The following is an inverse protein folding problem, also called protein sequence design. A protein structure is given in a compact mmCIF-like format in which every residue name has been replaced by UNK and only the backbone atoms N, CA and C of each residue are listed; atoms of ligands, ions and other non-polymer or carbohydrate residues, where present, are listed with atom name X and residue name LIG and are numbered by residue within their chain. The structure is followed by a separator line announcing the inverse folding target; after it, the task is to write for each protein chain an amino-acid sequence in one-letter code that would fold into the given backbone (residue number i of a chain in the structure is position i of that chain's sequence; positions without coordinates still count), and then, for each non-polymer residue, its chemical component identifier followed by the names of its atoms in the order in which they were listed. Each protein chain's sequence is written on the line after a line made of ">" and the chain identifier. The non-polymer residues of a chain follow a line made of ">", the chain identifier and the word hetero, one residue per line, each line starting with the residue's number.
data_IF_605594713815
#
_entry.id   IF_605594713815
#
_cell.length_a   1.000
_cell.length_b   1.000
_cell.length_c   1.000
_cell.angle_alpha   90.00
_cell.angle_beta   90.00
_cell.angle_gamma   90.00
#
_symmetry.space_group_name_H-M   'P 1'
#
loop_
_entity.id
_entity.type
_entity.pdbx_description
1 polymer ?
#
# COMPACT_ATOMS: atom_id res chain seq x y z
N UNK A 1 -25.28 20.45 -1.33
CA UNK A 1 -24.03 20.18 -1.94
C UNK A 1 -24.27 18.44 -3.04
N UNK A 2 -24.58 19.09 -4.11
CA UNK A 2 -24.56 17.89 -5.30
C UNK A 2 -23.45 16.80 -5.48
N UNK A 3 -23.54 15.43 -5.97
CA UNK A 3 -22.77 14.45 -5.74
C UNK A 3 -21.12 15.00 -6.74
N UNK A 4 -21.06 15.59 -7.12
CA UNK A 4 -19.70 15.79 -7.71
C UNK A 4 -18.89 16.95 -6.71
N UNK A 5 -19.71 17.84 -6.28
CA UNK A 5 -19.19 18.83 -5.17
C UNK A 5 -18.43 17.89 -3.76
N UNK A 6 -19.24 16.62 -3.77
CA UNK A 6 -18.71 15.81 -2.37
C UNK A 6 -17.01 15.23 -3.34
N UNK A 7 -17.37 14.60 -4.48
CA UNK A 7 -16.37 14.10 -5.00
C UNK A 7 -15.03 15.03 -4.53
N UNK A 8 -15.06 16.15 -4.89
CA UNK A 8 -13.84 17.12 -4.88
C UNK A 8 -13.35 17.11 -3.60
N UNK A 9 -14.29 17.43 -3.14
CA UNK A 9 -13.59 16.89 -1.00
C UNK A 9 -13.22 15.46 -0.59
N UNK A 10 -13.56 14.64 -1.41
CA UNK A 10 -13.14 13.05 -1.16
C UNK A 10 -11.84 12.98 -1.71
N UNK A 11 -11.06 13.45 -0.51
CA UNK A 11 -9.32 12.83 -0.69
C UNK A 11 -9.23 11.34 -0.52
N UNK A 12 -10.16 10.31 -0.44
CA UNK A 12 -9.99 9.62 -0.08
C UNK A 12 -9.63 8.66 -1.90
N UNK A 13 -10.02 8.55 -2.67
CA UNK A 13 -9.50 8.52 -4.10
C UNK A 13 -9.07 9.94 -4.82
N UNK A 14 -8.33 8.89 -6.29
CA UNK A 14 -7.85 7.81 -6.02
C UNK A 14 -6.68 7.81 -5.11
N UNK A 15 -7.03 6.23 -4.26
CA UNK A 15 -5.86 5.30 -3.31
C UNK A 15 -4.55 5.38 -4.12
N UNK A 16 -3.18 6.52 -3.05
CA UNK A 16 -2.15 6.23 -3.65
C UNK A 16 -1.45 4.61 -3.89
N UNK A 17 -0.96 4.56 -4.86
CA UNK A 17 -0.45 2.93 -5.27
C UNK A 17 1.10 3.23 -4.79
N UNK A 18 1.23 2.40 -3.46
CA UNK A 18 3.13 2.75 -3.31
C UNK A 18 3.71 1.43 -3.34
N UNK A 19 3.08 0.14 -4.22
CA UNK A 19 4.18 -0.25 -4.99
C UNK A 19 4.35 -0.06 -6.08
N UNK A 20 3.79 0.48 -6.52
CA UNK A 20 3.89 1.64 -7.96
C UNK A 20 5.06 2.96 -7.86
N UNK A 21 4.99 3.27 -7.37
CA UNK A 21 5.52 4.19 -6.79
C UNK A 21 7.49 3.83 -6.53
N UNK A 22 6.87 2.58 -5.37
CA UNK A 22 9.01 1.73 -4.84
C UNK A 22 9.20 1.37 -6.15
N UNK A 23 8.36 0.43 -6.40
CA UNK A 23 9.11 0.04 -7.93
C UNK A 23 9.98 0.83 -9.34
N UNK A 24 9.06 2.21 -9.83
CA UNK A 24 9.82 3.25 -10.12
C UNK A 24 10.83 3.64 -9.85
N UNK A 25 11.54 3.80 -8.27
CA UNK A 25 12.50 4.03 -7.59
C UNK A 25 13.25 2.64 -7.31
N UNK A 26 13.14 1.26 -7.97
CA UNK A 26 14.21 0.63 -7.97
C UNK A 26 14.19 0.23 -6.71
N UNK A 27 12.75 -0.09 -5.87
CA UNK A 27 12.65 -0.34 -4.89
C UNK A 27 11.97 -1.99 -4.89
N UNK A 28 11.81 -3.27 -4.98
CA UNK A 28 10.96 -4.06 -4.20
C UNK A 28 10.06 -3.76 -4.05
N UNK A 29 8.80 -4.04 -4.36
CA UNK A 29 7.14 -3.88 -3.02
C UNK A 29 5.70 -4.79 -3.42
N UNK A 30 5.41 -5.30 -2.62
CA UNK A 30 4.35 -6.10 -2.50
C UNK A 30 3.30 -4.94 -1.47
N UNK A 31 2.25 -5.71 -2.04
CA UNK A 31 1.02 -4.94 -1.34
C UNK A 31 0.50 -6.21 -0.48
N UNK A 32 -0.38 -6.04 0.79
CA UNK A 32 -1.08 -7.43 1.47
C UNK A 32 -2.19 -6.57 2.07
N UNK A 33 -3.23 -7.82 2.46
CA UNK A 33 -4.28 -7.75 3.35
C UNK A 33 -4.37 -8.41 4.10
N UNK A 34 -3.93 -9.45 4.43
CA UNK A 34 -4.08 -10.32 5.80
C UNK A 34 -2.29 -10.25 6.63
N UNK A 35 -2.70 -10.82 7.43
CA UNK A 35 -1.21 -11.35 8.31
C UNK A 35 -0.49 -12.39 7.82
N UNK A 36 -1.43 -13.03 7.48
CA UNK A 36 -0.77 -14.41 6.77
C UNK A 36 0.53 -13.42 5.67
N UNK A 37 -0.42 -13.22 4.69
CA UNK A 37 0.32 -12.28 3.78
C UNK A 37 1.78 -11.19 4.08
N UNK A 38 1.56 -10.76 5.14
CA UNK A 38 2.29 -9.81 6.04
C UNK A 38 3.15 -10.64 6.19
N UNK A 39 3.54 -11.43 7.14
CA UNK A 39 4.23 -12.17 7.61
C UNK A 39 5.11 -13.04 6.18
N UNK A 40 4.53 -13.20 5.33
CA UNK A 40 4.98 -14.05 4.35
C UNK A 40 5.97 -12.96 3.13
N UNK A 41 5.36 -11.50 3.44
CA UNK A 41 6.20 -10.73 2.64
C UNK A 41 7.13 -10.25 3.37
N UNK A 42 7.42 -10.15 5.20
CA UNK A 42 8.55 -9.72 5.62
C UNK A 42 9.40 -11.00 5.62
N UNK A 43 9.29 -12.00 5.59
CA UNK A 43 9.71 -13.28 5.46
C UNK A 43 10.80 -12.79 4.16
N UNK A 44 10.01 -12.47 2.96
CA UNK A 44 10.94 -12.43 1.88
C UNK A 44 11.71 -11.29 1.74
N UNK A 45 11.27 -9.85 2.30
CA UNK A 45 12.23 -8.70 2.47
C UNK A 45 13.08 -8.69 3.33
N UNK A 46 13.36 -9.78 4.60
CA UNK A 46 14.30 -9.93 5.23
C UNK A 46 15.35 -11.00 4.81
N UNK A 47 15.26 -11.83 3.31
CA UNK A 47 15.83 -13.14 3.49
C UNK A 47 16.33 -12.35 2.05
N UNK A 48 15.82 -11.06 1.15
CA UNK A 48 16.89 -10.67 0.15
C UNK A 48 17.75 -8.94 0.66
N UNK A 49 18.97 -9.17 0.44
CA UNK A 49 19.73 -7.59 0.66
C UNK A 49 18.92 -5.89 0.09
N UNK A 50 19.04 -5.51 0.70
CA UNK A 50 18.21 -3.84 0.37
C UNK A 50 16.82 -3.46 0.81
N UNK A 51 16.48 -2.49 0.41
CA UNK A 51 15.63 -1.72 1.10
C UNK A 51 13.96 -2.49 0.45
N UNK A 52 13.03 -3.27 1.08
CA UNK A 52 11.82 -3.46 0.26
C UNK A 52 10.67 -2.41 0.89
N UNK A 53 9.24 -2.67 0.59
CA UNK A 53 8.58 -1.97 0.42
C UNK A 53 6.80 -3.25 0.37
N UNK A 54 6.15 -2.41 1.57
CA UNK A 54 5.11 -3.34 1.99
C UNK A 54 3.97 -2.58 2.09
N UNK A 55 2.95 -2.71 1.30
CA UNK A 55 1.91 -1.44 1.29
C UNK A 55 1.00 -2.60 2.00
N UNK A 56 1.01 -2.72 3.43
CA UNK A 56 -0.09 -3.39 3.79
C UNK A 56 -1.31 -2.49 3.98
N UNK A 57 -2.57 -2.98 3.55
CA UNK A 57 -4.16 -2.70 4.40
C UNK A 57 -4.13 -2.98 5.24
N UNK A 58 -4.62 -1.81 6.72
CA UNK A 58 -4.96 -1.95 7.92
C UNK A 58 -6.70 -1.62 7.83
N UNK A 59 -7.58 -1.93 8.80
CA UNK A 59 -8.62 -1.64 8.68
C UNK A 59 -8.61 -0.71 9.37
N UNK A 60 -9.67 0.76 9.02
CA UNK A 60 -10.02 1.68 10.04
C UNK A 60 -10.82 0.95 11.69
N UNK A 61 -10.36 1.21 12.39
CA UNK A 61 -10.66 1.10 13.42
C UNK A 61 -11.50 2.71 13.80
N UNK A 62 -12.60 2.60 13.76
CA UNK A 62 -13.81 3.70 14.20
C UNK A 62 -13.82 3.55 15.68
#
# INVERSE_FOLDING_TARGET
>A
AGPRAAALLDLSAPKLDFVALATGMGVPARRVATAEEFTAALEWALAEPGPHLIDALVPSVI
#
